data_IF_824345520597
#
_entry.id   IF_824345520597
#
_cell.length_a   1.000
_cell.length_b   1.000
_cell.length_c   1.000
_cell.angle_alpha   90.00
_cell.angle_beta   90.00
_cell.angle_gamma   90.00
#
_symmetry.space_group_name_H-M   'P 1'
#
loop_
_entity.id
_entity.type
_entity.pdbx_description
1 polymer ?
#
# COMPACT_ATOMS: atom_id res chain seq x y z
N UNK A 1 -11.97 -48.75 31.02
CA UNK A 1 -12.46 -47.39 31.08
C UNK A 1 -12.05 -46.64 30.14
N UNK A 2 -12.71 -46.39 28.96
CA UNK A 2 -12.66 -45.54 27.40
C UNK A 2 -12.22 -44.30 27.74
N UNK A 3 -11.13 -43.35 27.39
CA UNK A 3 -10.67 -41.81 27.67
C UNK A 3 -11.38 -41.32 26.31
N UNK A 4 -12.48 -40.44 26.34
CA UNK A 4 -12.79 -39.65 25.05
C UNK A 4 -12.41 -38.53 25.06
N UNK A 5 -11.00 -38.49 24.08
CA UNK A 5 -10.24 -37.28 23.86
C UNK A 5 -11.29 -36.16 22.81
N UNK A 6 -11.56 -35.25 22.90
CA UNK A 6 -12.47 -34.14 22.10
C UNK A 6 -11.36 -33.48 21.97
N UNK A 7 -11.17 -33.46 20.36
CA UNK A 7 -10.98 -32.46 19.25
C UNK A 7 -11.63 -31.48 19.04
N UNK A 8 -11.19 -30.43 19.71
CA UNK A 8 -12.04 -29.06 18.87
C UNK A 8 -10.88 -28.59 17.45
N UNK A 9 -11.89 -28.73 16.22
CA UNK A 9 -11.17 -28.37 15.58
C UNK A 9 -11.88 -26.39 15.54
N UNK A 10 -11.00 -26.00 15.51
CA UNK A 10 -11.08 -24.02 15.08
C UNK A 10 -11.15 -24.06 13.92
N UNK A 11 -12.25 -24.02 13.04
CA UNK A 11 -12.69 -23.54 11.77
C UNK A 11 -11.79 -21.93 11.96
N UNK A 12 -10.54 -21.53 11.36
CA UNK A 12 -10.14 -19.89 11.35
C UNK A 12 -10.87 -19.92 10.00
N UNK A 13 -12.33 -19.05 9.95
CA UNK A 13 -12.80 -18.02 8.35
C UNK A 13 -11.28 -17.41 8.33
N UNK A 14 -10.74 -18.00 7.05
CA UNK A 14 -10.36 -16.86 6.14
C UNK A 14 -11.08 -16.23 5.38
N UNK A 15 -12.18 -15.24 6.41
CA UNK A 15 -12.51 -14.53 4.86
C UNK A 15 -11.64 -13.55 4.50
N UNK A 16 -11.59 -13.93 3.25
CA UNK A 16 -10.12 -12.94 2.09
C UNK A 16 -11.17 -11.97 2.24
N UNK A 17 -10.01 -10.66 2.82
CA UNK A 17 -10.83 -9.51 1.95
C UNK A 17 -11.28 -9.10 0.78
N UNK A 18 -12.22 -9.23 0.13
CA UNK A 18 -12.56 -8.61 -1.05
C UNK A 18 -11.61 -7.80 -1.14
N UNK A 19 -10.61 -7.78 -2.75
CA UNK A 19 -10.01 -6.77 -2.81
C UNK A 19 -10.37 -5.84 -3.88
N UNK A 20 -10.62 -4.44 -3.18
CA UNK A 20 -11.17 -3.71 -3.63
C UNK A 20 -10.62 -2.74 -5.45
N UNK A 21 -11.79 -3.18 -6.39
CA UNK A 21 -11.31 -2.55 -7.36
C UNK A 21 -10.14 -1.70 -7.33
N UNK A 22 -9.17 -2.03 -8.72
CA UNK A 22 -7.71 -0.98 -8.72
C UNK A 22 -8.32 0.38 -8.38
N UNK A 23 -7.65 1.32 -7.81
CA UNK A 23 -8.09 2.51 -7.77
C UNK A 23 -7.03 3.80 -8.31
N UNK A 24 -7.28 4.57 -8.41
CA UNK A 24 -6.23 6.22 -9.00
C UNK A 24 -5.72 6.49 -7.83
N UNK A 25 -4.78 6.87 -7.44
CA UNK A 25 -4.02 8.00 -5.93
C UNK A 25 -4.03 9.17 -6.60
N UNK A 26 -4.48 10.00 -6.17
CA UNK A 26 -4.14 11.70 -6.00
C UNK A 26 -3.52 12.42 -4.99
N UNK A 27 -3.05 13.30 -5.58
CA UNK A 27 -2.08 14.24 -4.33
C UNK A 27 -3.46 15.21 -4.12
N UNK A 28 -3.55 15.57 -3.12
CA UNK A 28 -4.57 16.33 -2.05
C UNK A 28 -3.82 17.28 -1.47
N UNK A 29 -3.42 18.27 -1.70
CA UNK A 29 -2.78 19.72 -1.48
C UNK A 29 -3.42 20.71 -1.73
N UNK A 30 -3.96 21.96 -0.76
CA UNK A 30 -4.03 23.08 -1.46
C UNK A 30 -2.58 24.20 -1.88
N UNK A 31 -3.14 24.53 -3.12
CA UNK A 31 -3.97 24.53 -3.88
C UNK A 31 -4.10 23.04 -4.40
N UNK A 32 -5.67 22.44 -5.09
CA UNK A 32 -6.16 21.32 -5.44
C UNK A 32 -5.45 20.95 -6.87
N UNK A 33 -3.98 20.73 -7.01
CA UNK A 33 -3.82 20.11 -8.61
C UNK A 33 -4.07 18.79 -8.82
N UNK A 34 -4.67 18.36 -9.71
CA UNK A 34 -5.13 17.04 -10.01
C UNK A 34 -3.70 15.84 -10.83
N UNK A 35 -2.79 16.15 -9.66
CA UNK A 35 -2.15 14.81 -9.90
C UNK A 35 -2.40 13.70 -8.87
N UNK A 36 -1.59 12.76 -10.16
CA UNK A 36 -1.80 11.19 -10.00
C UNK A 36 -0.51 10.29 -10.27
N UNK A 37 -0.58 9.38 -8.77
CA UNK A 37 0.75 8.42 -8.74
C UNK A 37 0.85 7.72 -9.60
N UNK A 38 2.08 7.44 -10.48
CA UNK A 38 2.77 6.96 -11.40
C UNK A 38 4.03 6.91 -11.63
N UNK A 39 4.19 5.61 -12.54
CA UNK A 39 5.94 4.95 -12.34
C UNK A 39 6.36 6.31 -13.52
N UNK A 40 7.34 6.95 -13.01
CA UNK A 40 8.21 7.84 -14.32
C UNK A 40 8.38 7.50 -15.01
N UNK A 41 8.40 7.73 -16.56
CA UNK A 41 8.32 6.71 -17.82
C UNK A 41 10.02 6.59 -18.26
N UNK A 42 11.08 7.17 -17.61
CA UNK A 42 11.93 6.95 -17.99
C UNK A 42 12.59 6.17 -17.33
N UNK A 43 12.41 5.75 -15.72
CA UNK A 43 12.77 4.57 -15.03
C UNK A 43 10.93 4.67 -13.95
N UNK A 44 10.85 3.39 -14.19
CA UNK A 44 9.76 2.77 -13.81
C UNK A 44 9.70 2.85 -12.18
N UNK A 45 10.99 2.36 -11.15
CA UNK A 45 11.58 2.70 -9.75
C UNK A 45 11.34 3.69 -9.46
N UNK A 46 10.81 5.09 -10.02
CA UNK A 46 10.81 6.07 -9.26
C UNK A 46 9.26 6.59 -9.63
N UNK A 47 8.74 6.53 -8.21
CA UNK A 47 7.44 7.24 -8.23
C UNK A 47 7.23 8.32 -8.56
N UNK A 48 6.20 9.33 -9.24
CA UNK A 48 5.66 10.39 -9.57
C UNK A 48 4.33 10.87 -9.51
N UNK A 49 3.84 12.37 -9.11
CA UNK A 49 2.97 12.36 -9.27
C UNK A 49 2.76 13.80 -10.63
N UNK A 50 2.41 13.08 -11.62
CA UNK A 50 1.75 13.45 -12.89
C UNK A 50 -0.11 13.47 -13.66
N UNK A 51 -0.20 13.92 -14.79
CA UNK A 51 -1.68 14.06 -15.30
C UNK A 51 -2.29 12.65 -15.22
N UNK A 52 -3.42 12.83 -14.77
CA UNK A 52 -4.78 11.78 -14.63
C UNK A 52 -4.34 10.73 -15.76
N UNK A 53 -4.44 11.00 -17.41
CA UNK A 53 -4.16 10.18 -17.90
C UNK A 53 -2.77 9.29 -18.43
N UNK A 54 -1.92 9.56 -17.70
CA UNK A 54 -1.25 8.50 -17.28
C UNK A 54 -0.62 7.73 -15.97
N UNK A 55 -1.81 8.34 -15.20
CA UNK A 55 -2.12 7.72 -13.68
C UNK A 55 -2.70 6.35 -14.09
N UNK A 56 -1.52 5.52 -13.10
CA UNK A 56 -1.38 3.95 -12.85
C UNK A 56 -2.64 3.81 -11.57
N UNK A 57 -3.30 3.11 -11.87
CA UNK A 57 -4.33 2.11 -11.01
C UNK A 57 -3.61 1.00 -10.32
N UNK A 58 -3.95 1.11 -8.62
CA UNK A 58 -3.56 0.62 -7.49
C UNK A 58 -4.22 -0.50 -6.50
N UNK A 59 -3.96 -1.87 -6.56
CA UNK A 59 -4.44 -2.83 -5.70
C UNK A 59 -4.01 -2.09 -4.33
N UNK A 60 -4.91 -1.69 -3.61
CA UNK A 60 -4.83 -0.87 -1.82
C UNK A 60 -5.45 -2.01 -1.07
N UNK A 61 -5.09 -2.81 -0.30
CA UNK A 61 -4.94 -4.15 0.14
C UNK A 61 -4.17 -4.08 1.17
N UNK A 62 -3.70 -3.30 2.29
CA UNK A 62 -2.69 -2.98 3.50
C UNK A 62 -0.79 -3.21 2.64
N UNK A 63 -1.02 -3.21 1.71
CA UNK A 63 0.26 -3.05 0.61
C UNK A 63 -0.98 -2.02 -0.86
N UNK A 64 0.04 -1.56 -1.01
CA UNK A 64 -0.14 -0.51 -2.38
C UNK A 64 0.19 -1.46 -3.98
N UNK A 65 -0.34 -1.63 -4.37
CA UNK A 65 0.65 -2.54 -5.47
C UNK A 65 -0.45 -1.98 -6.89
N UNK A 66 1.28 -1.49 -8.12
CA UNK A 66 0.60 -0.87 -9.24
C UNK A 66 -0.32 -2.31 -9.74
N UNK A 67 -1.48 -2.36 -10.36
CA UNK A 67 -2.33 -2.99 -11.27
C UNK A 67 -1.45 -3.20 -12.70
N UNK A 68 -1.14 -1.77 -13.25
CA UNK A 68 0.18 -1.62 -14.46
C UNK A 68 1.25 -2.37 -14.63
N UNK A 69 1.56 -2.55 -13.58
CA UNK A 69 3.35 -3.18 -13.63
C UNK A 69 3.69 -3.92 -12.33
N UNK A 70 2.58 -4.39 -11.98
CA UNK A 70 2.65 -5.52 -10.54
C UNK A 70 4.42 -5.04 -9.47
N UNK A 71 4.63 -3.51 -9.74
CA UNK A 71 5.25 -3.13 -8.92
C UNK A 71 4.53 -2.68 -7.61
N UNK A 72 5.14 -2.75 -6.41
CA UNK A 72 4.89 -2.05 -5.26
C UNK A 72 5.35 -1.07 -4.67
N UNK A 73 4.40 -0.34 -4.19
CA UNK A 73 4.85 1.47 -3.20
C UNK A 73 5.22 0.98 -2.62
N UNK A 74 7.02 1.10 -2.25
CA UNK A 74 7.90 1.30 -0.89
C UNK A 74 8.28 2.44 -0.38
N UNK A 75 8.94 2.36 0.78
CA UNK A 75 9.45 3.22 1.52
C UNK A 75 10.98 2.85 1.67
N UNK A 76 12.03 4.38 0.77
CA UNK A 76 13.49 3.90 0.99
C UNK A 76 13.60 3.77 2.55
N UNK A 77 15.06 3.35 2.36
CA UNK A 77 16.08 3.11 3.57
C UNK A 77 16.90 4.58 3.88
N UNK A 78 16.70 5.88 3.04
CA UNK A 78 17.29 7.05 3.66
C UNK A 78 17.61 7.16 5.00
N UNK A 79 18.53 7.78 5.48
CA UNK A 79 18.94 8.15 6.52
C UNK A 79 18.11 9.57 7.26
N UNK A 80 17.91 10.09 6.18
CA UNK A 80 16.84 11.51 6.75
C UNK A 80 15.83 11.03 7.19
N UNK A 81 15.04 12.72 8.12
CA UNK A 81 13.97 12.60 8.26
C UNK A 81 12.75 11.98 7.43
N UNK A 82 13.01 12.82 6.19
CA UNK A 82 11.93 12.32 5.04
C UNK A 82 12.50 10.88 4.16
N UNK A 83 11.48 10.14 4.00
CA UNK A 83 12.08 9.14 2.93
C UNK A 83 11.49 8.51 1.53
N UNK A 84 12.27 8.40 0.75
CA UNK A 84 12.09 8.08 -0.19
C UNK A 84 11.03 7.71 -1.20
N UNK A 85 9.75 7.93 -1.83
CA UNK A 85 9.53 6.49 -2.64
C UNK A 85 10.14 5.76 -3.63
N UNK A 86 9.38 4.60 -3.57
CA UNK A 86 10.01 3.82 -4.57
C UNK A 86 8.64 2.60 -4.96
N UNK A 87 9.03 2.39 -6.20
CA UNK A 87 8.45 1.57 -6.79
C UNK A 87 9.36 0.27 -7.36
N UNK A 88 9.05 -1.51 -6.95
CA UNK A 88 10.09 -2.25 -7.02
C UNK A 88 9.02 -3.65 -6.19
N UNK A 89 9.76 -4.68 -6.32
CA UNK A 89 9.55 -5.97 -6.90
C UNK A 89 9.54 -7.05 -5.09
N UNK A 90 10.64 -6.02 -4.72
CA UNK A 90 10.86 -6.49 -2.86
C UNK A 90 9.68 -6.67 -1.59
N UNK A 91 9.38 -7.39 -1.27
CA UNK A 91 8.09 -7.79 -0.09
C UNK A 91 7.19 -5.94 -0.10
N UNK A 92 6.30 -6.25 -0.53
CA UNK A 92 5.19 -5.29 -0.65
C UNK A 92 5.25 -4.53 0.80
N UNK A 93 6.00 -3.50 1.55
CA UNK A 93 5.67 -2.62 2.43
C UNK A 93 3.92 -3.00 3.11
N UNK A 94 4.13 -3.69 4.62
CA UNK A 94 2.85 -3.70 4.96
C UNK A 94 2.60 -2.11 5.76
N UNK A 95 3.91 -1.20 5.81
CA UNK A 95 3.75 0.03 6.52
C UNK A 95 2.46 1.01 6.23
N UNK A 96 1.76 0.64 5.06
CA UNK A 96 0.76 1.46 4.56
C UNK A 96 -0.91 1.23 5.25
N UNK A 97 -1.35 2.03 5.88
CA UNK A 97 -3.07 1.97 6.12
C UNK A 97 -4.10 3.51 5.26
N UNK A 98 -5.22 3.09 6.00
CA UNK A 98 -5.85 4.19 5.68
C UNK A 98 -6.51 4.83 6.46
N UNK A 99 -6.64 6.36 6.43
CA UNK A 99 -7.40 7.39 7.69
C UNK A 99 -8.34 7.70 6.71
N UNK A 100 -9.68 7.25 6.49
CA UNK A 100 -10.53 7.29 5.24
C UNK A 100 -10.19 7.08 3.80
N UNK A 101 -10.01 8.02 3.15
CA UNK A 101 -9.56 7.67 1.82
C UNK A 101 -7.76 7.82 1.50
N UNK A 102 -7.25 8.64 2.68
CA UNK A 102 -6.33 8.99 2.85
C UNK A 102 -4.73 8.00 3.59
N UNK A 103 -4.28 7.81 2.56
CA UNK A 103 -3.05 6.70 2.45
C UNK A 103 -1.92 7.80 3.71
N UNK A 104 -2.20 6.68 4.40
CA UNK A 104 -0.80 6.69 6.01
C UNK A 104 -0.01 5.65 6.01
N UNK A 105 0.73 6.43 7.27
CA UNK A 105 1.41 4.98 7.79
C UNK A 105 1.03 4.46 8.98
N UNK A 106 0.72 3.44 9.20
CA UNK A 106 0.02 2.37 10.43
C UNK A 106 0.76 3.46 11.47
N UNK A 107 0.44 3.36 12.63
CA UNK A 107 0.72 3.65 13.64
C UNK A 107 1.65 2.47 14.14
N UNK A 108 1.45 1.13 14.04
CA UNK A 108 2.16 0.24 14.49
C UNK A 108 3.45 -0.14 13.53
N UNK A 109 3.64 0.39 12.72
CA UNK A 109 5.30 0.63 11.29
C UNK A 109 6.43 1.33 12.21
N UNK A 110 7.11 0.94 12.04
CA UNK A 110 8.32 2.04 12.66
C UNK A 110 8.41 3.51 11.75
N UNK A 111 7.51 3.54 10.36
CA UNK A 111 7.44 4.85 10.20
C UNK A 111 6.23 5.73 10.28
N UNK A 112 5.79 4.81 11.73
CA UNK A 112 3.94 5.92 11.76
C UNK A 112 4.40 6.72 13.11
N UNK A 113 3.36 7.58 13.12
CA UNK A 113 3.33 8.86 14.20
C UNK A 113 3.14 8.07 15.18
N UNK A 114 4.58 8.93 15.86
CA UNK A 114 4.68 8.65 17.32
C UNK A 114 3.86 9.39 18.36
N UNK A 115 2.54 9.11 18.82
CA UNK A 115 1.63 9.70 19.67
C UNK A 115 3.01 9.73 21.27
#
# INVERSE_FOLDING_TARGET
>A
MRVLVLLSTALASLAGTALAKPEQIRGVSSPVYHLYLQAYSKDKSIPVLGPEASAEFFNVAGTIQSANSSLYLGIGRDATSYKTLLFGNGSATDAWGLEGDTIITKQSSSWGRRM
#
